data_IF_657325242768
#
_entry.id   IF_657325242768
#
_cell.length_a   1.000
_cell.length_b   1.000
_cell.length_c   1.000
_cell.angle_alpha   90.00
_cell.angle_beta   90.00
_cell.angle_gamma   90.00
#
_symmetry.space_group_name_H-M   'P 1'
#
loop_
_entity.id
_entity.type
_entity.pdbx_description
1 polymer ?
#
# COMPACT_ATOMS: atom_id res chain seq x y z
N UNK A 1 -18.02 -20.18 -36.28
CA UNK A 1 -19.02 -20.11 -35.52
C UNK A 1 -19.39 -21.84 -35.32
N UNK A 2 -19.04 -22.04 -33.85
CA UNK A 2 -20.13 -21.69 -32.37
C UNK A 2 -18.89 -21.70 -31.40
N UNK A 3 -18.77 -20.63 -30.60
CA UNK A 3 -18.25 -20.40 -29.72
C UNK A 3 -18.73 -22.07 -28.07
N UNK A 4 -17.48 -21.93 -27.19
CA UNK A 4 -17.62 -22.62 -25.93
C UNK A 4 -16.79 -22.07 -24.75
N UNK A 5 -17.47 -21.37 -23.52
CA UNK A 5 -16.93 -20.62 -22.71
C UNK A 5 -16.62 -21.79 -21.65
N UNK A 6 -15.22 -21.70 -21.18
CA UNK A 6 -15.07 -22.66 -19.92
C UNK A 6 -15.33 -21.59 -18.68
N UNK A 7 -16.48 -22.07 -18.01
CA UNK A 7 -16.63 -21.26 -16.36
C UNK A 7 -15.43 -21.48 -15.55
N UNK A 8 -14.93 -20.41 -15.10
CA UNK A 8 -14.39 -20.37 -13.77
C UNK A 8 -15.05 -20.97 -12.87
N UNK A 9 -14.67 -22.09 -11.74
CA UNK A 9 -14.97 -22.56 -10.69
C UNK A 9 -14.04 -21.83 -9.48
N UNK A 10 -15.12 -21.10 -8.99
CA UNK A 10 -14.74 -20.52 -7.21
C UNK A 10 -15.34 -21.51 -6.36
N UNK A 11 -13.75 -22.10 -6.12
CA UNK A 11 -14.03 -22.92 -4.67
C UNK A 11 -13.91 -21.92 -3.62
N UNK A 12 -14.80 -21.64 -2.45
CA UNK A 12 -14.41 -20.88 -0.99
C UNK A 12 -13.97 -21.70 -0.16
N UNK A 13 -13.31 -21.37 0.62
CA UNK A 13 -12.53 -21.83 1.57
C UNK A 13 -12.68 -20.80 3.34
N UNK A 14 -13.57 -20.65 3.59
CA UNK A 14 -14.09 -20.15 4.68
C UNK A 14 -13.05 -20.82 5.99
N UNK A 15 -12.10 -20.44 6.61
CA UNK A 15 -11.66 -20.93 7.67
C UNK A 15 -11.34 -19.69 9.20
N UNK A 16 -12.42 -20.23 9.46
CA UNK A 16 -12.57 -19.04 11.21
C UNK A 16 -11.70 -20.20 12.23
N UNK A 17 -10.81 -19.37 13.06
CA UNK A 17 -10.10 -19.92 14.13
C UNK A 17 -9.29 -18.83 14.50
N UNK A 18 -8.96 -18.59 15.81
CA UNK A 18 -9.62 -18.61 17.19
C UNK A 18 -9.11 -17.83 18.01
N UNK A 19 -9.73 -16.71 19.09
CA UNK A 19 -8.74 -16.03 19.96
C UNK A 19 -8.31 -17.02 21.27
N UNK A 20 -6.96 -16.71 21.54
CA UNK A 20 -6.23 -17.23 23.21
C UNK A 20 -4.90 -15.86 22.95
N UNK A 21 -4.78 -15.39 23.35
CA UNK A 21 -5.15 -15.16 25.40
C UNK A 21 -4.37 -13.89 25.37
N UNK A 22 -4.56 -13.69 26.70
CA UNK A 22 -4.15 -12.58 27.97
C UNK A 22 -2.42 -12.61 28.16
N UNK A 23 -1.64 -11.72 28.25
CA UNK A 23 -0.19 -11.61 29.06
C UNK A 23 0.10 -10.39 28.93
N UNK A 24 0.15 -9.75 29.95
CA UNK A 24 0.91 -9.40 31.33
C UNK A 24 2.10 -8.65 31.04
N UNK A 25 2.02 -7.47 31.25
CA UNK A 25 2.98 -6.54 30.94
C UNK A 25 3.03 -5.27 32.05
N UNK A 26 2.85 -5.33 33.47
CA UNK A 26 2.54 -3.69 33.97
C UNK A 26 3.97 -3.82 34.12
N UNK A 27 4.21 -1.89 33.42
CA UNK A 27 5.62 -1.57 33.82
C UNK A 27 5.60 -0.68 34.76
N UNK A 28 5.86 -1.02 36.12
CA UNK A 28 5.95 -0.09 37.06
C UNK A 28 7.46 0.11 37.08
N UNK A 29 7.32 1.48 37.37
CA UNK A 29 8.74 2.53 37.01
C UNK A 29 8.45 3.99 37.84
N UNK A 30 8.98 3.71 39.12
CA UNK A 30 9.68 4.52 40.46
C UNK A 30 8.73 5.88 40.27
N UNK A 31 7.73 5.78 41.67
CA UNK A 31 7.99 7.43 42.11
C UNK A 31 9.07 8.04 42.24
N UNK A 32 8.79 9.40 42.50
CA UNK A 32 10.40 9.78 42.83
C UNK A 32 10.05 11.44 43.06
N UNK A 33 9.11 11.76 44.00
CA UNK A 33 8.87 12.96 44.84
C UNK A 33 8.81 14.69 43.88
N UNK A 34 8.02 15.16 44.85
CA UNK A 34 7.96 16.79 45.25
C UNK A 34 8.09 17.95 43.94
N UNK A 35 6.59 18.72 43.78
CA UNK A 35 6.35 20.07 43.95
C UNK A 35 6.85 20.93 42.83
N UNK A 36 5.54 21.36 41.97
CA UNK A 36 4.96 22.47 42.04
C UNK A 36 4.89 23.39 40.75
N UNK A 37 3.63 23.72 40.65
CA UNK A 37 2.86 24.13 39.16
C UNK A 37 3.56 25.76 38.40
N UNK A 38 3.24 26.02 36.97
CA UNK A 38 3.19 27.05 36.02
C UNK A 38 3.76 26.39 34.70
N UNK A 39 3.31 26.98 33.75
CA UNK A 39 3.61 27.71 32.77
C UNK A 39 3.26 26.85 30.80
N UNK A 40 2.25 26.85 30.76
CA UNK A 40 2.02 26.96 29.24
C UNK A 40 3.40 26.92 28.41
N UNK A 41 4.03 25.70 27.53
CA UNK A 41 4.38 25.84 26.62
C UNK A 41 4.15 24.54 25.38
N UNK A 42 3.61 24.93 23.94
CA UNK A 42 3.79 23.96 23.35
C UNK A 42 4.97 22.81 22.90
N UNK A 43 4.86 21.80 22.76
CA UNK A 43 5.74 21.25 22.41
C UNK A 43 4.81 20.20 20.99
N UNK A 44 4.77 20.56 19.81
CA UNK A 44 4.83 19.82 18.61
C UNK A 44 5.72 18.36 18.43
N UNK A 45 5.13 17.36 18.81
CA UNK A 45 6.01 16.25 18.09
C UNK A 45 5.08 16.11 16.84
N UNK A 46 6.17 16.72 15.54
CA UNK A 46 6.26 16.14 14.26
C UNK A 46 5.95 14.65 13.94
N UNK A 47 5.78 14.31 13.14
CA UNK A 47 5.31 12.37 12.41
C UNK A 47 5.77 11.33 13.09
N UNK A 48 4.85 10.67 13.32
CA UNK A 48 5.13 9.22 12.81
C UNK A 48 3.67 8.81 11.99
N UNK A 49 3.44 9.53 11.10
CA UNK A 49 2.92 9.24 9.89
C UNK A 49 3.22 7.75 9.10
N UNK A 50 4.27 6.93 9.85
CA UNK A 50 4.82 5.78 9.06
C UNK A 50 3.95 4.76 8.85
N UNK A 51 2.55 5.02 8.28
CA UNK A 51 1.53 3.41 7.87
C UNK A 51 2.09 2.72 7.76
N UNK A 52 2.31 1.41 8.36
CA UNK A 52 2.23 0.02 7.94
C UNK A 52 3.61 0.11 7.19
N UNK A 53 4.25 -0.70 7.56
CA UNK A 53 5.76 -1.65 7.11
C UNK A 53 5.00 -3.15 7.54
N UNK A 54 4.18 -3.28 6.44
CA UNK A 54 3.63 -4.30 5.99
C UNK A 54 4.52 -4.93 5.79
N UNK A 55 5.12 -6.44 5.93
CA UNK A 55 6.21 -7.40 5.71
C UNK A 55 5.99 -7.92 4.31
N UNK A 56 7.29 -7.68 3.59
CA UNK A 56 6.85 -7.75 2.16
C UNK A 56 6.48 -8.71 1.51
N UNK A 57 5.37 -8.36 0.52
CA UNK A 57 4.70 -9.72 0.07
C UNK A 57 5.47 -10.77 -0.43
N UNK A 58 5.36 -12.21 -0.32
CA UNK A 58 5.74 -13.21 -0.83
C UNK A 58 5.94 -12.97 -1.94
N UNK A 59 5.45 -12.42 -2.88
CA UNK A 59 5.24 -12.24 -4.19
C UNK A 59 6.63 -11.30 -4.70
N UNK A 60 7.80 -11.11 -3.73
CA UNK A 60 8.96 -10.42 -3.51
C UNK A 60 8.80 -8.64 -4.60
N UNK A 61 7.69 -8.29 -4.66
CA UNK A 61 7.30 -7.23 -5.11
C UNK A 61 6.77 -5.86 -3.92
N UNK A 62 7.66 -4.76 -4.17
CA UNK A 62 7.22 -3.80 -2.90
C UNK A 62 6.90 -2.63 -3.81
N UNK A 63 5.99 -1.73 -3.01
CA UNK A 63 5.49 -0.50 -3.35
C UNK A 63 5.40 0.32 -2.41
N UNK A 64 5.70 1.84 -2.64
CA UNK A 64 5.83 2.81 -1.85
C UNK A 64 5.19 4.16 -2.66
N UNK A 65 5.18 4.77 -1.74
CA UNK A 65 4.22 6.34 -2.25
C UNK A 65 4.65 7.41 -0.99
N UNK A 66 4.92 8.49 -1.60
CA UNK A 66 5.55 9.44 -1.29
C UNK A 66 5.02 11.06 -1.85
N UNK A 67 4.11 11.59 -1.26
CA UNK A 67 3.77 11.91 -0.66
C UNK A 67 2.02 10.81 -0.30
N UNK A 68 1.63 10.09 0.79
CA UNK A 68 0.04 9.39 0.51
C UNK A 68 -0.83 10.00 1.33
N UNK A 69 -1.14 12.02 1.53
CA UNK A 69 -2.20 12.43 1.83
C UNK A 69 -1.36 13.85 0.79
N UNK A 70 -2.37 14.64 -0.07
CA UNK A 70 -2.69 15.39 -0.83
C UNK A 70 -3.29 16.07 -0.94
N UNK A 71 -3.37 17.31 -1.53
CA UNK A 71 -4.79 17.88 -2.02
C UNK A 71 -4.83 17.96 -3.63
N UNK A 72 -6.46 18.03 -3.74
CA UNK A 72 -6.88 17.63 -5.20
C UNK A 72 -5.98 18.09 -6.66
N UNK A 73 -5.54 17.13 -7.51
CA UNK A 73 -4.44 16.96 -8.46
C UNK A 73 -3.01 17.39 -8.01
N UNK A 74 -3.01 16.99 -6.46
CA UNK A 74 -1.58 16.91 -5.83
C UNK A 74 -0.51 16.22 -7.21
N UNK A 75 0.84 15.59 -6.84
CA UNK A 75 1.54 14.26 -7.67
C UNK A 75 2.04 13.50 -6.47
N UNK A 76 1.70 12.40 -6.85
CA UNK A 76 2.84 11.34 -5.99
C UNK A 76 3.59 10.54 -6.42
N UNK A 77 4.85 10.28 -5.88
CA UNK A 77 5.80 9.87 -6.78
C UNK A 77 5.83 8.59 -6.08
N UNK A 78 5.33 7.21 -7.05
CA UNK A 78 5.55 5.53 -6.22
C UNK A 78 6.78 5.47 -7.26
N UNK A 79 7.37 4.11 -5.70
CA UNK A 79 8.68 3.41 -5.96
C UNK A 79 8.45 2.25 -5.70
N UNK A 80 8.86 1.37 -6.39
CA UNK A 80 8.77 -0.30 -5.79
C UNK A 80 10.17 -0.96 -6.38
N UNK A 81 10.04 -2.34 -5.66
CA UNK A 81 11.24 -2.99 -5.92
C UNK A 81 10.83 -4.61 -6.41
N UNK A 82 11.82 -5.19 -7.12
CA UNK A 82 11.70 -7.14 -7.34
C UNK A 82 12.43 -7.28 -6.96
N UNK A 83 12.05 -8.51 -5.96
CA UNK A 83 13.27 -9.28 -5.49
C UNK A 83 13.11 -10.85 -6.02
N UNK A 84 14.08 -11.78 -6.51
CA UNK A 84 15.01 -11.39 -6.98
C UNK A 84 15.37 -10.18 -7.95
N UNK A 85 16.45 -9.24 -7.55
CA UNK A 85 16.41 -8.55 -8.57
C UNK A 85 16.77 -8.53 -10.04
N UNK A 86 15.98 -8.29 -10.83
CA UNK A 86 15.83 -8.40 -12.32
C UNK A 86 15.00 -7.18 -13.09
N UNK A 87 15.69 -7.15 -14.13
CA UNK A 87 15.86 -5.87 -15.49
C UNK A 87 14.54 -6.59 -16.13
N UNK A 88 13.92 -5.73 -16.57
CA UNK A 88 13.06 -5.48 -17.53
C UNK A 88 11.64 -6.07 -17.44
N UNK A 89 11.49 -6.88 -16.09
CA UNK A 89 9.88 -7.24 -15.53
C UNK A 89 9.02 -5.70 -15.43
N UNK A 90 8.64 -6.11 -16.83
CA UNK A 90 6.94 -5.26 -16.74
C UNK A 90 6.13 -5.33 -15.25
N UNK A 91 5.37 -4.17 -15.01
CA UNK A 91 4.54 -4.14 -14.18
C UNK A 91 3.21 -3.15 -14.47
N UNK A 92 2.35 -3.18 -14.21
CA UNK A 92 1.24 -2.25 -13.95
C UNK A 92 0.53 -1.78 -12.78
N UNK A 93 0.41 -1.00 -12.70
CA UNK A 93 -0.24 -0.01 -11.51
C UNK A 93 -1.57 0.15 -11.90
N UNK A 94 -2.35 -0.95 -10.51
CA UNK A 94 -3.47 -0.66 -10.40
C UNK A 94 -4.09 0.30 -9.27
N UNK A 95 -5.42 1.05 -9.00
CA UNK A 95 -5.50 1.37 -7.89
C UNK A 95 -7.38 0.69 -7.21
N UNK A 96 -7.49 0.99 -6.46
CA UNK A 96 -8.83 0.82 -5.86
C UNK A 96 -9.74 1.75 -5.17
N UNK A 97 -10.90 1.93 -5.32
CA UNK A 97 -11.43 3.85 -4.34
C UNK A 97 -12.41 2.82 -3.25
N UNK A 98 -11.90 2.86 -2.36
CA UNK A 98 -13.11 1.81 -1.25
C UNK A 98 -13.07 0.93 -0.85
N UNK A 99 -14.30 0.66 -0.94
CA UNK A 99 -14.45 -0.58 -1.30
C UNK A 99 -14.59 -1.73 -2.72
N UNK A 100 -14.48 -0.49 -3.85
CA UNK A 100 -14.80 -1.05 -5.41
C UNK A 100 -13.70 -2.27 -5.63
N UNK A 101 -13.53 -2.53 -6.86
CA UNK A 101 -13.22 -3.19 -7.82
C UNK A 101 -11.66 -2.58 -8.08
N UNK A 102 -10.25 -3.43 -8.12
CA UNK A 102 -9.26 -3.88 -8.96
C UNK A 102 -8.97 -2.85 -10.27
N UNK A 103 -8.71 -1.53 -10.68
CA UNK A 103 -8.72 -1.20 -12.31
C UNK A 103 -7.41 -1.23 -12.44
N UNK A 104 -6.94 -1.35 -13.68
CA UNK A 104 -5.73 -0.53 -14.25
C UNK A 104 -5.76 0.96 -13.98
N UNK A 105 -4.88 1.46 -13.72
CA UNK A 105 -4.85 3.19 -13.69
C UNK A 105 -3.34 4.05 -14.35
N UNK A 106 -4.08 5.09 -15.14
CA UNK A 106 -4.97 5.61 -14.52
C UNK A 106 -6.07 5.14 -15.42
N UNK A 107 -6.81 4.37 -16.44
CA UNK A 107 -7.46 3.54 -16.70
C UNK A 107 -7.00 2.94 -17.78
N UNK A 108 -7.96 1.41 -17.74
CA UNK A 108 -7.45 0.30 -18.79
C UNK A 108 -6.69 0.42 -20.43
N UNK A 109 -7.31 1.81 -20.45
CA UNK A 109 -6.72 1.78 -22.10
C UNK A 109 -5.56 1.85 -21.97
N UNK A 110 -4.59 2.90 -21.06
CA UNK A 110 -3.37 3.01 -21.03
C UNK A 110 -2.52 3.30 -19.47
N UNK A 111 -2.72 2.14 -19.34
CA UNK A 111 -2.23 2.07 -17.56
C UNK A 111 -0.81 2.41 -17.60
N UNK A 112 -0.51 2.73 -16.43
CA UNK A 112 1.15 3.30 -15.66
C UNK A 112 1.89 2.10 -15.66
N UNK A 113 2.76 1.21 -16.56
CA UNK A 113 3.10 0.00 -16.69
C UNK A 113 5.20 0.54 -17.07
N UNK A 114 5.76 0.82 -15.99
CA UNK A 114 7.36 1.15 -15.73
C UNK A 114 7.86 -0.69 -16.21
N UNK A 115 8.84 -0.41 -16.10
CA UNK A 115 9.84 -1.68 -16.28
C UNK A 115 11.26 -1.36 -15.44
N UNK A 116 11.35 -2.85 -14.63
CA UNK A 116 12.34 -2.83 -13.65
C UNK A 116 13.41 -2.82 -14.25
N UNK A 117 14.03 -2.02 -13.43
CA UNK A 117 16.31 -1.89 -13.88
C UNK A 117 16.79 -2.64 -13.40
N UNK A 118 17.90 -2.85 -13.92
CA UNK A 118 19.04 -3.97 -13.53
C UNK A 118 18.94 -4.38 -11.92
N UNK A 119 18.53 -3.15 -10.92
CA UNK A 119 18.47 -3.03 -9.62
C UNK A 119 17.48 -3.99 -9.05
N UNK A 120 16.49 -4.09 -9.87
CA UNK A 120 14.91 -4.54 -9.87
C UNK A 120 14.19 -3.49 -9.05
N UNK A 121 14.47 -1.95 -9.48
CA UNK A 121 13.83 -0.85 -9.26
C UNK A 121 12.75 -0.25 -10.27
N UNK A 122 11.94 -0.04 -9.99
CA UNK A 122 10.64 0.68 -10.45
C UNK A 122 10.39 1.84 -9.96
N UNK A 123 9.54 2.69 -10.88
CA UNK A 123 8.72 4.20 -10.02
C UNK A 123 8.25 5.01 -11.53
N UNK A 124 8.27 6.16 -10.81
CA UNK A 124 7.34 6.94 -11.58
C UNK A 124 6.20 8.12 -10.93
N UNK A 125 5.44 8.65 -11.29
CA UNK A 125 4.75 9.42 -10.79
C UNK A 125 3.21 9.00 -11.12
N UNK A 126 2.25 9.67 -10.31
CA UNK A 126 0.67 9.70 -10.28
C UNK A 126 0.28 11.13 -9.65
N UNK A 127 -1.20 11.39 -10.80
CA UNK A 127 -2.28 11.82 -10.23
C UNK A 127 -3.57 11.88 -9.80
N UNK A 128 -3.91 11.36 -8.41
CA UNK A 128 -5.39 10.86 -8.41
C UNK A 128 -6.03 12.05 -8.33
N UNK A 129 -7.04 11.68 -9.20
CA UNK A 129 -8.32 13.07 -9.27
C UNK A 129 -9.35 12.57 -8.23
N UNK A 130 -9.68 11.37 -7.58
CA UNK A 130 -10.95 11.09 -6.83
C UNK A 130 -10.32 11.27 -5.11
N UNK A 131 -11.23 12.28 -4.97
CA UNK A 131 -11.50 12.55 -3.70
C UNK A 131 -11.71 11.35 -2.62
N UNK A 132 -10.93 11.20 -1.43
CA UNK A 132 -11.03 10.41 -0.30
C UNK A 132 -9.77 8.94 -0.65
N UNK A 133 -9.63 8.18 0.36
CA UNK A 133 -8.63 7.20 0.33
C UNK A 133 -9.01 6.37 -0.88
N UNK A 134 -7.86 5.96 -1.25
CA UNK A 134 -7.42 5.73 -2.89
C UNK A 134 -6.01 4.50 -2.83
N UNK A 135 -6.61 3.27 -2.92
CA UNK A 135 -5.61 2.14 -2.36
C UNK A 135 -4.97 1.84 -3.98
N UNK A 136 -3.95 1.83 -3.60
CA UNK A 136 -2.83 1.59 -5.03
C UNK A 136 -1.85 0.00 -4.66
N UNK A 137 -1.84 -0.41 -6.19
CA UNK A 137 -1.33 -1.91 -5.91
C UNK A 137 -0.33 -2.13 -7.70
N UNK A 138 1.38 -2.54 -7.43
CA UNK A 138 1.09 -3.26 -8.61
C UNK A 138 0.99 -4.44 -9.03
N UNK A 139 0.97 -4.75 -10.17
CA UNK A 139 0.99 -6.26 -10.44
C UNK A 139 1.61 -6.43 -11.59
N UNK A 140 2.59 -7.46 -12.05
CA UNK A 140 3.54 -8.07 -13.00
C UNK A 140 2.44 -8.50 -13.80
N UNK A 141 3.05 -8.31 -15.31
CA UNK A 141 2.30 -8.30 -16.41
C UNK A 141 2.17 -9.80 -17.12
N UNK A 142 3.83 -10.02 -16.83
CA UNK A 142 4.03 -11.94 -17.38
C UNK A 142 3.20 -12.81 -16.37
N UNK A 143 3.17 -12.51 -15.28
CA UNK A 143 2.71 -13.07 -14.22
C UNK A 143 1.64 -12.24 -12.87
N UNK A 144 0.28 -12.67 -13.10
CA UNK A 144 -0.78 -11.53 -12.84
C UNK A 144 -0.80 -12.25 -10.93
N UNK A 145 -0.45 -13.16 -10.85
CA UNK A 145 -0.42 -14.02 -9.28
C UNK A 145 0.67 -13.10 -8.54
N UNK A 146 1.83 -12.29 -9.24
CA UNK A 146 2.55 -11.40 -8.68
C UNK A 146 1.92 -10.29 -8.53
N UNK A 147 1.70 -9.84 -7.02
CA UNK A 147 1.56 -8.74 -6.98
C UNK A 147 1.91 -8.01 -5.93
N UNK A 148 2.33 -6.61 -5.70
CA UNK A 148 2.71 -5.86 -4.17
C UNK A 148 1.56 -5.95 -2.98
N UNK A 149 2.42 -5.03 -1.73
CA UNK A 149 1.52 -4.78 -1.15
C UNK A 149 0.75 -3.74 -1.45
N UNK A 150 -0.33 -3.48 -0.84
CA UNK A 150 -1.39 -2.28 -0.83
C UNK A 150 -0.80 -0.80 -0.19
N UNK A 151 -1.14 0.64 -0.96
CA UNK A 151 -0.29 1.46 -0.85
C UNK A 151 -1.63 2.49 -0.67
N UNK A 152 -2.39 2.74 0.65
CA UNK A 152 -3.09 3.87 0.73
C UNK A 152 -2.38 5.52 0.13
N UNK A 153 -3.34 6.37 -0.69
CA UNK A 153 -3.28 7.57 -0.92
C UNK A 153 -4.39 8.17 -0.67
N UNK A 154 -4.74 9.49 0.53
CA UNK A 154 -5.56 9.91 0.62
C UNK A 154 -5.91 11.33 -0.35
N UNK A 155 -7.07 11.81 -0.76
CA UNK A 155 -7.03 13.04 -1.73
C UNK A 155 -7.95 13.74 -0.68
N UNK A 156 -7.13 14.85 0.25
CA UNK A 156 -8.04 16.14 0.62
C UNK A 156 -8.71 16.97 0.43
N UNK A 157 -9.53 17.45 0.38
CA UNK A 157 -10.41 19.07 -0.29
C UNK A 157 -9.43 19.67 0.38
#
# INVERSE_FOLDING_TARGET
MPTEATRRAFAACLAAAAVVGFAGGAVIGSQGGDAAPDGSSRTGAPDDASTGGEEPPDSGITLAADPTTLPPRGIVTFSGTIAPAEAGIQVKLQHRVGEGEWTDFPNADTPIAPVSRADGTFGGFVSPEQLGPNSYRVVQVDDESRVSNEVEITVAE
#
